data_IF_005379077900
#
_entry.id   IF_005379077900
#
_cell.length_a   1.000
_cell.length_b   1.000
_cell.length_c   1.000
_cell.angle_alpha   90.00
_cell.angle_beta   90.00
_cell.angle_gamma   90.00
#
_symmetry.space_group_name_H-M   'P 1'
#
loop_
_entity.id
_entity.type
_entity.pdbx_description
1 polymer ?
#
# COMPACT_ATOMS: atom_id res chain seq x y z
N UNK A 1 -53.18 -6.38 -34.94
CA UNK A 1 -51.71 -7.06 -35.20
C UNK A 1 -50.72 -6.13 -35.38
N UNK A 2 -50.40 -5.31 -36.32
CA UNK A 2 -49.45 -4.13 -36.43
C UNK A 2 -48.96 -3.69 -35.20
N UNK A 3 -49.79 -2.87 -34.78
CA UNK A 3 -49.98 -2.09 -33.26
C UNK A 3 -49.29 -3.05 -31.94
N UNK A 4 -49.64 -4.31 -32.01
CA UNK A 4 -49.34 -5.38 -30.73
C UNK A 4 -48.02 -5.65 -31.20
N UNK A 5 -47.38 -5.62 -32.65
CA UNK A 5 -45.81 -6.55 -33.11
C UNK A 5 -45.10 -4.87 -32.32
N UNK A 6 -45.72 -3.48 -32.67
CA UNK A 6 -44.61 -2.51 -32.42
C UNK A 6 -44.49 -2.40 -30.98
N UNK A 7 -45.78 -2.76 -29.70
CA UNK A 7 -45.39 -2.64 -28.72
C UNK A 7 -44.35 -3.59 -28.08
N UNK A 8 -44.43 -4.93 -29.02
CA UNK A 8 -43.77 -6.00 -28.60
C UNK A 8 -42.41 -5.72 -29.16
N UNK A 9 -42.15 -4.70 -29.74
CA UNK A 9 -40.72 -4.62 -30.47
C UNK A 9 -40.28 -3.65 -29.57
N UNK A 10 -40.94 -2.82 -29.38
CA UNK A 10 -40.65 -1.37 -28.51
C UNK A 10 -39.91 -2.09 -27.20
N UNK A 11 -40.75 -2.96 -26.52
CA UNK A 11 -40.58 -3.40 -25.01
C UNK A 11 -39.67 -4.42 -25.15
N UNK A 12 -38.95 -5.41 -26.67
CA UNK A 12 -37.89 -5.41 -26.70
C UNK A 12 -36.89 -4.79 -26.57
N UNK A 13 -36.82 -3.96 -27.16
CA UNK A 13 -35.48 -3.21 -27.48
C UNK A 13 -35.25 -2.20 -25.93
N UNK A 14 -36.37 -2.26 -24.98
CA UNK A 14 -36.32 -1.21 -24.02
C UNK A 14 -35.65 -2.35 -23.00
N UNK A 15 -35.81 -3.40 -22.86
CA UNK A 15 -35.33 -4.68 -22.52
C UNK A 15 -33.77 -5.05 -22.72
N UNK A 16 -33.41 -5.22 -24.09
CA UNK A 16 -31.94 -5.42 -24.49
C UNK A 16 -31.63 -4.17 -23.66
N UNK A 17 -32.11 -2.65 -23.99
CA UNK A 17 -30.69 -1.88 -23.97
C UNK A 17 -30.67 -1.81 -22.04
N UNK A 18 -31.66 -2.35 -21.30
CA UNK A 18 -31.51 -2.70 -20.08
C UNK A 18 -30.95 -3.41 -20.07
N UNK A 19 -30.62 -4.73 -20.26
CA UNK A 19 -29.91 -6.02 -20.25
C UNK A 19 -28.48 -5.44 -20.70
N UNK A 20 -27.81 -4.59 -21.85
CA UNK A 20 -26.55 -4.42 -22.01
C UNK A 20 -26.16 -3.35 -21.29
N UNK A 21 -26.75 -2.38 -20.81
CA UNK A 21 -26.48 -1.73 -19.31
C UNK A 21 -26.13 -2.51 -18.07
N UNK A 22 -26.85 -3.10 -17.80
CA UNK A 22 -26.42 -4.15 -16.67
C UNK A 22 -25.35 -5.10 -16.85
N UNK A 23 -24.88 -5.46 -18.06
CA UNK A 23 -23.95 -6.52 -19.04
C UNK A 23 -22.54 -5.36 -18.30
N UNK A 24 -23.22 -3.86 -19.19
CA UNK A 24 -21.86 -3.24 -19.18
C UNK A 24 -20.94 -2.69 -17.68
N UNK A 25 -21.89 -2.35 -17.14
CA UNK A 25 -21.72 -2.40 -15.18
C UNK A 25 -21.04 -3.85 -14.28
N UNK A 26 -21.38 -4.74 -14.87
CA UNK A 26 -20.80 -6.24 -14.38
C UNK A 26 -19.33 -6.16 -14.81
N UNK A 27 -19.24 -5.94 -16.50
CA UNK A 27 -18.15 -5.82 -17.01
C UNK A 27 -16.99 -5.12 -16.37
N UNK A 28 -17.30 -3.48 -16.10
CA UNK A 28 -16.40 -3.18 -15.30
C UNK A 28 -16.40 -3.16 -14.02
N UNK A 29 -17.01 -4.15 -12.96
CA UNK A 29 -17.02 -4.49 -11.56
C UNK A 29 -15.92 -5.92 -12.15
N UNK A 30 -15.60 -6.72 -12.88
CA UNK A 30 -14.75 -7.67 -13.35
C UNK A 30 -14.08 -7.01 -13.85
N UNK A 31 -13.89 -6.10 -14.60
CA UNK A 31 -12.37 -6.05 -14.81
C UNK A 31 -11.43 -5.34 -13.32
N UNK A 32 -12.16 -4.80 -12.43
CA UNK A 32 -11.89 -4.09 -11.58
C UNK A 32 -10.65 -5.44 -10.28
N UNK A 33 -11.77 -7.13 -10.35
CA UNK A 33 -11.51 -8.06 -9.87
C UNK A 33 -9.45 -8.60 -9.64
N UNK A 34 -9.01 -8.27 -10.85
CA UNK A 34 -7.69 -8.72 -11.19
C UNK A 34 -6.99 -7.85 -10.01
N UNK A 35 -7.24 -6.75 -10.28
CA UNK A 35 -6.22 -5.58 -9.29
C UNK A 35 -6.61 -5.75 -7.95
N UNK A 36 -8.00 -5.86 -7.36
CA UNK A 36 -7.80 -6.58 -5.81
C UNK A 36 -7.34 -7.77 -5.28
N UNK A 37 -7.48 -8.79 -6.60
CA UNK A 37 -6.52 -9.86 -6.16
C UNK A 37 -5.04 -9.68 -6.23
N UNK A 38 -4.51 -8.83 -7.11
CA UNK A 38 -2.88 -8.20 -7.12
C UNK A 38 -2.94 -7.59 -5.91
N UNK A 39 -3.69 -6.71 -5.61
CA UNK A 39 -3.70 -5.61 -4.49
C UNK A 39 -3.02 -6.33 -3.47
N UNK A 40 -4.14 -7.96 -2.83
CA UNK A 40 -4.48 -8.31 -1.72
C UNK A 40 -3.23 -9.51 -1.60
N UNK A 41 -2.43 -9.97 -2.83
CA UNK A 41 -1.49 -10.76 -2.75
C UNK A 41 -0.26 -9.71 -2.33
N UNK A 42 0.22 -8.54 -2.65
CA UNK A 42 1.06 -7.51 -2.48
C UNK A 42 0.98 -6.98 -1.14
N UNK A 43 -0.39 -7.45 -0.20
CA UNK A 43 -0.29 -6.93 1.12
C UNK A 43 -0.28 -7.89 1.72
N UNK A 44 -0.42 -9.34 1.34
CA UNK A 44 -0.11 -10.28 1.89
C UNK A 44 1.72 -10.28 1.83
N UNK A 45 2.14 -9.84 1.03
CA UNK A 45 3.35 -10.26 0.49
C UNK A 45 4.49 -9.00 1.70
N UNK A 46 3.57 -8.06 1.57
CA UNK A 46 4.09 -6.49 2.31
C UNK A 46 4.22 -7.19 4.25
N UNK A 47 3.14 -7.50 4.66
CA UNK A 47 2.88 -8.45 6.49
C UNK A 47 3.93 -9.62 6.31
N UNK A 48 4.14 -10.31 5.36
CA UNK A 48 5.60 -11.43 5.53
C UNK A 48 6.50 -11.12 5.49
N UNK A 49 6.75 -9.77 4.67
CA UNK A 49 8.21 -8.96 4.64
C UNK A 49 8.76 -7.94 5.86
N UNK A 50 7.06 -7.45 6.28
CA UNK A 50 7.78 -6.71 8.15
C UNK A 50 7.48 -8.18 9.37
N UNK A 51 6.92 -8.97 9.10
CA UNK A 51 6.68 -10.05 10.52
C UNK A 51 8.30 -10.52 10.32
N UNK A 52 8.96 -11.11 8.81
CA UNK A 52 10.50 -11.42 9.14
C UNK A 52 11.40 -10.39 9.25
N UNK A 53 11.19 -8.96 9.16
CA UNK A 53 12.07 -7.80 9.44
C UNK A 53 11.54 -8.07 11.61
N UNK A 54 10.96 -8.62 11.77
CA UNK A 54 10.28 -8.85 13.22
C UNK A 54 10.83 -9.61 13.84
N UNK A 55 11.02 -10.83 13.13
CA UNK A 55 11.45 -11.97 13.50
C UNK A 55 13.58 -11.30 13.61
N UNK A 56 14.01 -11.21 12.30
CA UNK A 56 15.16 -10.62 12.40
C UNK A 56 15.73 -10.12 13.81
N UNK A 57 14.79 -8.85 13.87
CA UNK A 57 15.60 -7.91 14.51
C UNK A 57 15.49 -8.64 15.81
N UNK A 58 15.62 -9.81 16.30
CA UNK A 58 15.22 -10.56 17.61
C UNK A 58 16.39 -11.74 17.89
N UNK A 59 16.48 -11.62 16.27
CA UNK A 59 17.41 -12.98 16.05
C UNK A 59 19.62 -12.40 16.52
N UNK A 60 19.95 -12.62 17.03
CA UNK A 60 21.04 -12.47 17.29
C UNK A 60 22.35 -13.05 16.15
N UNK A 61 21.97 -13.58 15.24
CA UNK A 61 22.36 -14.53 13.89
C UNK A 61 22.15 -13.41 12.88
N UNK A 62 21.55 -12.15 13.02
CA UNK A 62 21.29 -11.42 11.62
C UNK A 62 22.82 -10.31 11.88
N UNK A 63 23.03 -9.80 10.36
CA UNK A 63 23.60 -9.21 10.99
C UNK A 63 22.98 -7.65 10.05
N UNK A 64 23.53 -6.74 10.31
CA UNK A 64 23.25 -5.09 10.41
C UNK A 64 23.04 -5.03 8.42
N UNK A 65 23.78 -5.83 7.57
CA UNK A 65 23.93 -5.36 6.31
C UNK A 65 22.39 -6.09 5.78
N UNK A 66 22.41 -8.08 6.26
CA UNK A 66 21.30 -8.48 5.90
C UNK A 66 19.83 -7.62 6.11
N UNK A 67 19.87 -7.19 7.49
CA UNK A 67 18.99 -6.66 8.03
C UNK A 67 18.35 -5.34 6.95
N UNK A 68 19.00 -4.67 6.47
CA UNK A 68 19.11 -3.26 5.58
C UNK A 68 18.54 -3.23 4.55
N UNK A 69 18.63 -5.14 3.81
CA UNK A 69 18.49 -5.23 2.76
C UNK A 69 16.85 -5.88 2.63
N UNK A 70 16.99 -6.64 3.80
CA UNK A 70 15.14 -6.44 4.31
C UNK A 70 14.54 -5.75 4.48
N UNK A 71 14.63 -4.19 4.92
CA UNK A 71 14.53 -2.91 5.10
C UNK A 71 14.05 -2.25 3.53
N UNK A 72 15.28 -2.47 2.78
CA UNK A 72 14.98 -1.98 1.36
C UNK A 72 13.90 -2.83 0.56
N UNK A 73 14.00 -3.72 0.85
CA UNK A 73 13.18 -5.18 0.07
C UNK A 73 11.35 -4.67 0.45
N UNK A 74 11.32 -4.25 1.76
CA UNK A 74 9.86 -3.81 2.16
C UNK A 74 9.57 -2.64 1.58
N UNK A 75 10.41 -1.32 1.50
CA UNK A 75 10.26 -0.48 0.99
C UNK A 75 10.11 -0.45 -0.43
N UNK A 76 10.55 -1.50 -0.93
CA UNK A 76 9.87 -1.50 -2.68
C UNK A 76 8.69 -2.31 -2.70
N UNK A 77 8.58 -3.27 -2.26
CA UNK A 77 7.29 -3.92 -2.04
C UNK A 77 5.85 -2.47 -1.36
N UNK A 78 6.34 -2.10 -0.52
CA UNK A 78 5.26 -1.22 -0.22
C UNK A 78 5.05 0.00 -1.53
N UNK A 79 6.04 0.38 -2.00
CA UNK A 79 6.05 1.27 -3.42
C UNK A 79 4.92 0.43 -4.50
N UNK A 80 5.37 -0.24 -4.51
CA UNK A 80 4.54 -1.36 -6.01
C UNK A 80 3.37 -1.49 -5.27
N UNK A 81 3.11 -2.33 -3.90
CA UNK A 81 1.49 -1.90 -3.62
C UNK A 81 0.82 -0.78 -3.75
N UNK A 82 1.58 0.85 -3.15
CA UNK A 82 1.05 2.46 -3.68
C UNK A 82 0.72 2.41 -4.96
N UNK A 83 1.58 2.05 -5.88
CA UNK A 83 1.72 2.54 -7.11
C UNK A 83 0.15 1.85 -7.66
N UNK A 84 0.26 0.34 -7.77
CA UNK A 84 -1.12 -0.20 -7.86
C UNK A 84 -2.45 0.29 -7.58
N UNK A 85 -2.57 0.28 -6.32
CA UNK A 85 -3.79 0.83 -5.81
C UNK A 85 -3.52 2.38 -6.55
N UNK A 86 -3.47 3.13 -7.25
CA UNK A 86 -3.07 4.36 -7.43
C UNK A 86 -3.68 4.45 -8.86
N UNK A 87 -2.59 3.36 -9.59
CA UNK A 87 -2.82 3.47 -11.05
C UNK A 87 -4.73 2.54 -10.78
N UNK A 88 -4.90 1.95 -10.47
CA UNK A 88 -6.77 1.63 -10.36
C UNK A 88 -7.90 2.49 -9.64
N UNK A 89 -7.27 3.60 -9.31
CA UNK A 89 -8.00 4.57 -8.34
C UNK A 89 -8.50 4.28 -7.22
N UNK A 90 -7.98 3.32 -6.80
CA UNK A 90 -8.49 2.33 -5.25
C UNK A 90 -7.64 3.57 -4.45
N UNK A 91 -8.69 3.92 -3.13
CA UNK A 91 -8.26 4.87 -2.63
C UNK A 91 -7.46 4.31 -1.20
N UNK A 92 -6.31 4.72 -1.21
CA UNK A 92 -4.98 3.97 -0.03
C UNK A 92 -5.77 4.18 1.74
N UNK A 93 -5.54 3.14 2.38
CA UNK A 93 -5.61 3.37 4.06
C UNK A 93 -4.44 3.84 4.32
N UNK A 94 -4.08 4.63 4.18
CA UNK A 94 -2.92 5.33 5.08
C UNK A 94 -2.53 5.42 6.54
N UNK A 95 -3.37 5.28 7.07
CA UNK A 95 -3.38 4.28 8.48
C UNK A 95 -3.34 3.43 8.76
N UNK A 96 -3.52 2.26 7.83
CA UNK A 96 -2.94 0.83 7.89
C UNK A 96 -1.17 0.59 7.56
N UNK A 97 -0.85 1.34 6.28
CA UNK A 97 -0.02 1.35 5.66
C UNK A 97 0.73 1.80 7.11
N UNK A 98 0.79 3.35 7.75
CA UNK A 98 1.33 3.85 8.78
C UNK A 98 1.62 3.27 9.96
N UNK A 99 0.04 2.01 10.55
CA UNK A 99 0.47 0.91 11.36
C UNK A 99 1.67 -0.31 10.94
N UNK A 100 2.08 -0.59 9.77
CA UNK A 100 2.96 -1.77 9.45
C UNK A 100 4.02 -1.06 9.02
N UNK A 101 4.18 0.18 8.95
CA UNK A 101 5.69 1.12 8.77
C UNK A 101 6.10 1.01 10.33
N UNK A 102 5.10 1.24 10.86
CA UNK A 102 5.50 1.53 12.67
C UNK A 102 5.98 0.46 12.94
N UNK A 103 5.27 -0.32 13.30
CA UNK A 103 5.81 -1.72 13.32
C UNK A 103 7.46 -1.99 12.80
N UNK A 104 7.77 -1.84 11.41
CA UNK A 104 9.00 -1.84 11.05
C UNK A 104 10.07 -0.69 11.84
N UNK A 105 9.73 -0.20 11.65
CA UNK A 105 10.51 1.09 12.52
C UNK A 105 10.77 0.32 14.04
N UNK A 106 9.78 -0.04 14.88
CA UNK A 106 9.83 -0.72 15.96
C UNK A 106 11.20 -1.39 15.77
N UNK A 107 11.13 -2.58 15.11
CA UNK A 107 11.89 -3.65 14.54
C UNK A 107 13.04 -3.31 14.80
N UNK A 108 13.50 -2.18 13.65
CA UNK A 108 14.54 -1.52 12.99
C UNK A 108 15.20 -0.92 14.48
N UNK A 109 14.75 -0.41 15.47
CA UNK A 109 15.14 0.31 16.47
C UNK A 109 15.85 -1.10 17.44
N UNK A 110 14.95 -2.09 18.02
CA UNK A 110 15.88 -3.24 17.96
C UNK A 110 16.98 -3.65 17.88
N UNK A 111 16.74 -3.80 16.23
CA UNK A 111 18.12 -4.21 15.98
C UNK A 111 19.56 -3.22 15.72
N UNK A 112 19.10 -2.59 16.37
CA UNK A 112 20.32 -1.20 16.35
C UNK A 112 20.36 -0.80 15.16
N UNK A 113 19.39 -0.20 14.16
CA UNK A 113 19.36 0.44 13.36
C UNK A 113 19.38 2.20 13.43
N UNK A 114 19.82 2.92 13.00
CA UNK A 114 19.79 4.53 13.30
C UNK A 114 18.29 4.66 12.20
N UNK A 115 17.74 5.80 12.81
CA UNK A 115 16.77 6.35 12.15
C UNK A 115 17.27 7.12 10.66
N UNK A 116 18.16 7.75 10.56
CA UNK A 116 18.66 8.64 9.84
C UNK A 116 18.95 7.48 8.42
N UNK A 117 19.10 5.93 8.86
CA UNK A 117 20.00 5.05 7.34
C UNK A 117 18.32 4.20 7.30
N UNK A 118 17.02 4.61 8.02
CA UNK A 118 15.70 4.41 7.58
C UNK A 118 15.04 5.49 6.83
N UNK A 119 15.18 6.33 7.24
CA UNK A 119 14.75 8.24 6.71
C UNK A 119 15.40 8.12 5.25
N UNK A 120 16.77 8.06 4.89
CA UNK A 120 17.35 7.92 3.59
C UNK A 120 16.84 7.13 2.73
N UNK A 121 16.50 5.99 3.64
CA UNK A 121 15.98 4.69 2.13
C UNK A 121 14.45 4.48 1.84
N UNK A 122 13.90 5.36 3.14
CA UNK A 122 12.68 5.73 2.41
C UNK A 122 12.23 6.89 1.82
N UNK A 123 12.86 7.97 1.69
CA UNK A 123 13.40 8.95 1.24
C UNK A 123 13.60 7.94 -0.79
N UNK A 124 14.30 7.48 -0.76
CA UNK A 124 14.96 7.06 -1.87
C UNK A 124 13.99 5.67 -2.89
N UNK A 125 13.08 5.10 -1.93
CA UNK A 125 12.24 3.89 -2.36
C UNK A 125 11.47 4.67 -2.42
N UNK A 126 10.48 5.32 -1.43
CA UNK A 126 9.08 6.04 -1.55
C UNK A 126 9.25 7.30 -1.80
N UNK A 127 9.73 8.04 -2.16
CA UNK A 127 9.64 9.42 -2.53
C UNK A 127 8.87 9.89 -1.98
N UNK A 128 7.83 10.66 -3.03
CA UNK A 128 7.04 11.93 -2.12
C UNK A 128 5.95 10.90 -1.54
N UNK A 129 5.89 9.95 -1.34
CA UNK A 129 4.96 8.71 -0.74
C UNK A 129 5.31 8.26 1.17
N UNK A 130 6.78 9.01 1.28
CA UNK A 130 8.00 8.92 2.62
C UNK A 130 6.88 9.20 3.53
N UNK A 131 6.48 10.56 3.45
CA UNK A 131 5.70 11.46 4.45
C UNK A 131 4.36 11.23 4.85
N UNK A 132 3.76 10.27 3.91
CA UNK A 132 2.23 9.70 4.38
C UNK A 132 2.45 8.28 5.15
N UNK A 133 3.68 7.75 4.70
CA UNK A 133 3.90 6.16 5.41
C UNK A 133 4.32 6.53 6.83
N UNK A 134 4.91 7.39 6.85
CA UNK A 134 5.69 7.23 8.97
C UNK A 134 4.39 8.06 9.80
N UNK A 135 4.56 7.44 11.16
CA UNK A 135 3.81 8.38 11.70
C UNK A 135 4.93 9.03 12.65
N UNK A 136 5.03 10.33 12.56
CA UNK A 136 5.80 11.32 13.19
C UNK A 136 5.91 10.97 15.13
N UNK A 137 4.79 11.00 15.91
CA UNK A 137 4.45 10.26 16.66
C UNK A 137 5.49 8.97 17.26
N UNK A 138 5.48 8.10 16.22
CA UNK A 138 6.17 6.84 16.40
C UNK A 138 7.58 6.91 16.10
N UNK A 139 8.02 7.99 15.50
CA UNK A 139 9.86 8.09 15.40
C UNK A 139 10.16 9.31 16.39
N UNK A 140 9.14 9.83 17.23
CA UNK A 140 9.59 10.58 18.17
C UNK A 140 9.40 9.76 19.41
N UNK A 141 9.03 8.67 19.45
CA UNK A 141 8.54 7.78 20.71
C UNK A 141 9.65 6.53 20.61
N UNK A 142 9.94 6.16 19.27
CA UNK A 142 10.98 5.42 19.22
C UNK A 142 12.18 5.59 19.12
N UNK A 143 12.63 6.62 18.30
CA UNK A 143 14.11 7.18 18.07
C UNK A 143 14.71 8.43 19.00
N UNK A 144 12.90 9.27 19.63
CA UNK A 144 13.34 10.44 19.85
C UNK A 144 13.36 11.71 19.28
N UNK A 145 13.24 13.44 20.01
CA UNK A 145 12.90 14.16 19.57
C UNK A 145 14.10 15.07 18.63
N UNK A 146 15.08 14.12 18.50
CA UNK A 146 16.61 14.43 17.36
C UNK A 146 16.10 14.33 16.29
N UNK A 147 15.80 13.12 16.40
CA UNK A 147 15.22 12.27 14.97
C UNK A 147 14.16 12.44 14.30
N UNK A 148 13.24 13.10 15.26
CA UNK A 148 11.80 13.43 14.24
C UNK A 148 12.15 14.79 13.73
N UNK A 149 12.85 15.66 14.61
CA UNK A 149 13.33 17.21 13.74
C UNK A 149 15.01 17.29 13.14
N UNK A 150 14.76 15.93 13.05
CA UNK A 150 15.40 15.52 11.62
C UNK A 150 15.04 14.91 10.68
N UNK A 151 13.57 14.47 11.07
CA UNK A 151 13.08 13.76 9.36
C UNK A 151 11.81 15.31 9.17
N UNK A 152 11.26 16.11 9.71
CA UNK A 152 10.73 17.47 9.61
C UNK A 152 11.89 18.12 8.67
N UNK A 153 12.90 18.31 8.96
CA UNK A 153 13.92 18.93 8.05
C UNK A 153 14.56 18.57 7.01
N UNK A 154 14.02 16.84 7.04
CA UNK A 154 14.23 15.96 5.45
C UNK A 154 13.57 16.54 4.71
N UNK A 155 11.75 16.32 5.20
CA UNK A 155 10.61 17.08 4.40
C UNK A 155 10.64 18.49 4.02
N UNK A 156 11.42 19.09 4.59
CA UNK A 156 11.13 20.42 4.40
C UNK A 156 10.32 21.51 5.06
N UNK A 157 9.50 20.65 6.20
CA UNK A 157 9.12 21.28 7.66
C UNK A 157 9.80 22.05 8.66
#
# INVERSE_FOLDING_TARGET
MSSEVEKLRDDLMRKISELESRVGKVEEELNILPNIIEASWRIAQLESSAQRILSHSRSPLITLPIFEQELSKYFDELKELITILRDVSMPMNWSLVGRSASMVLRAAKEAGISFGLIANLMIEKLGDYAAKVIDENVVGEVYGLAELEYWKRLLGE
#
